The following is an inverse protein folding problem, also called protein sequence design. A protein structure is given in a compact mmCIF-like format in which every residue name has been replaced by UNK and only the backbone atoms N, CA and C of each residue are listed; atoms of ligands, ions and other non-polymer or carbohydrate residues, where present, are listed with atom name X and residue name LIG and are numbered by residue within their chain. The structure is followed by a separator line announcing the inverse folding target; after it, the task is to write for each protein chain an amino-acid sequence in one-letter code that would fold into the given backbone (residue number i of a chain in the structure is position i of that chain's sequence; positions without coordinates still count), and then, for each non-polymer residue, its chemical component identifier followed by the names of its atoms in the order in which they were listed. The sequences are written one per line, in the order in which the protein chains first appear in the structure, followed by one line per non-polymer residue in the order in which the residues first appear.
data_IF_645928387741
#
_entry.id   IF_645928387741
#
_cell.length_a   1.000
_cell.length_b   1.000
_cell.length_c   1.000
_cell.angle_alpha   90.00
_cell.angle_beta   90.00
_cell.angle_gamma   90.00
#
_symmetry.space_group_name_H-M   'P 1'
#
loop_
_entity.id
_entity.type
_entity.pdbx_description
1 polymer ?
#
# COMPACT_ATOMS: atom_id res chain seq x y z
N UNK A 1 2.30 -5.65 3.56
CA UNK A 1 0.79 -6.50 3.41
C UNK A 1 0.50 -5.68 5.02
N UNK A 2 -1.26 -5.81 4.38
CA UNK A 2 -2.00 -5.64 5.89
C UNK A 2 -2.96 -6.45 5.56
N UNK A 3 -3.28 -6.68 7.21
CA UNK A 3 -4.15 -8.38 8.29
C UNK A 3 -5.28 -7.86 8.60
N UNK A 4 -6.31 -8.62 9.44
CA UNK A 4 -6.39 -7.92 10.62
C UNK A 4 -5.70 -8.61 11.64
N UNK A 5 -6.20 -7.48 12.91
CA UNK A 5 -4.87 -7.27 13.77
C UNK A 5 -4.83 -9.19 14.76
N UNK A 6 -6.00 -9.72 14.30
CA UNK A 6 -5.74 -10.80 15.46
C UNK A 6 -5.59 -12.14 14.65
N UNK A 7 -4.83 -11.65 13.01
CA UNK A 7 -4.63 -12.74 12.16
C UNK A 7 -3.19 -14.05 12.04
N UNK A 8 -3.13 -14.57 12.21
CA UNK A 8 -1.90 -15.85 12.60
C UNK A 8 -1.30 -16.18 11.26
N UNK A 9 -1.13 -14.81 10.45
CA UNK A 9 -0.23 -14.65 9.48
C UNK A 9 1.40 -14.30 10.14
N UNK A 10 2.28 -14.53 9.56
CA UNK A 10 3.72 -14.57 10.87
C UNK A 10 4.37 -12.87 10.15
N UNK A 11 5.32 -12.58 10.72
CA UNK A 11 5.74 -11.04 10.37
C UNK A 11 6.25 -11.13 9.00
N UNK A 12 6.52 -12.14 8.61
CA UNK A 12 7.43 -12.16 6.93
C UNK A 12 6.72 -13.23 6.31
N UNK A 13 5.71 -13.30 5.15
CA UNK A 13 5.04 -13.51 4.84
C UNK A 13 5.48 -13.93 3.07
N UNK A 14 5.47 -14.98 2.76
CA UNK A 14 6.23 -15.72 1.77
C UNK A 14 4.92 -15.22 0.70
N UNK A 15 4.50 -14.86 -0.49
CA UNK A 15 3.97 -14.49 -1.49
C UNK A 15 3.01 -15.89 -2.10
N UNK A 16 3.49 -16.91 -1.97
CA UNK A 16 3.11 -18.74 -2.06
C UNK A 16 2.38 -19.40 -1.37
N UNK A 17 2.32 -18.34 -0.07
CA UNK A 17 1.75 -19.19 1.11
C UNK A 17 0.18 -18.15 1.00
N UNK A 18 0.13 -17.15 -0.02
CA UNK A 18 -0.80 -16.67 0.48
C UNK A 18 -2.38 -16.95 -0.71
N UNK A 19 -3.46 -17.03 -0.46
CA UNK A 19 -4.41 -17.07 -1.05
C UNK A 19 -4.98 -15.93 -1.55
N UNK A 20 -5.13 -15.83 -2.99
CA UNK A 20 -5.61 -14.70 -3.79
C UNK A 20 -6.49 -14.78 -3.42
N UNK A 21 -7.57 -15.56 -3.48
CA UNK A 21 -9.49 -15.26 -2.91
C UNK A 21 -9.82 -14.84 -1.40
N UNK A 22 -8.50 -14.68 -0.98
CA UNK A 22 -8.29 -13.81 0.34
C UNK A 22 -7.95 -12.34 0.52
N UNK A 23 -7.80 -11.84 -0.65
CA UNK A 23 -7.03 -10.44 -0.90
C UNK A 23 -8.08 -9.80 -1.60
N UNK A 24 -8.36 -8.55 -0.72
CA UNK A 24 -8.30 -6.83 -1.03
C UNK A 24 -7.52 -6.41 -1.75
N UNK A 25 -8.12 -6.30 -3.35
CA UNK A 25 -6.52 -6.10 -4.07
C UNK A 25 -7.09 -4.15 -3.88
N UNK A 26 -5.91 -3.45 -3.44
CA UNK A 26 -6.31 -1.92 -3.59
C UNK A 26 -5.46 -1.30 -4.86
N UNK A 27 -4.98 -1.75 -5.31
CA UNK A 27 -4.08 -1.44 -6.45
C UNK A 27 -4.85 -1.99 -8.22
N UNK A 28 -5.07 -0.87 -8.92
CA UNK A 28 -5.18 -0.71 -10.22
C UNK A 28 -3.91 -0.61 -10.91
N UNK A 29 -2.89 -0.21 -10.44
CA UNK A 29 -1.69 -0.53 -10.95
C UNK A 29 -1.13 -1.69 -11.68
N UNK A 30 -0.37 -1.47 -13.10
CA UNK A 30 -0.13 -2.28 -13.86
C UNK A 30 1.26 -3.38 -13.08
N UNK A 31 2.07 -2.80 -12.78
CA UNK A 31 3.12 -3.54 -12.00
C UNK A 31 2.97 -4.42 -10.77
N UNK A 32 1.65 -4.36 -9.88
CA UNK A 32 1.16 -4.86 -8.84
C UNK A 32 0.44 -5.63 -9.73
N UNK A 33 -0.18 -5.27 -10.86
CA UNK A 33 -0.86 -7.10 -11.55
C UNK A 33 0.10 -7.58 -12.09
N UNK A 34 1.26 -7.22 -12.56
CA UNK A 34 2.43 -8.52 -13.63
C UNK A 34 2.71 -8.96 -11.42
N UNK A 35 2.80 -8.46 -11.12
CA UNK A 35 3.40 -9.18 -9.60
C UNK A 35 2.29 -9.76 -9.24
N UNK A 36 1.10 -9.86 -8.82
CA UNK A 36 -0.16 -11.06 -8.65
C UNK A 36 0.09 -11.92 -9.67
N UNK A 37 0.06 -11.76 -10.95
CA UNK A 37 -0.09 -12.74 -11.82
C UNK A 37 0.97 -13.64 -11.98
N UNK A 38 1.98 -13.06 -11.54
CA UNK A 38 3.62 -13.76 -11.55
C UNK A 38 3.26 -14.86 -10.15
N UNK A 39 2.99 -14.64 -8.99
CA UNK A 39 2.82 -15.34 -7.82
C UNK A 39 1.38 -16.63 -7.50
N UNK A 40 0.26 -16.50 -8.49
CA UNK A 40 -0.88 -16.58 -8.05
C UNK A 40 -1.19 -17.00 -9.11
N UNK A 41 -1.20 -16.62 -10.43
CA UNK A 41 -1.52 -16.79 -12.23
C UNK A 41 -2.61 -15.67 -12.55
N UNK A 42 -2.26 -15.54 -13.87
CA UNK A 42 -3.51 -14.78 -14.79
C UNK A 42 -4.80 -15.05 -14.35
N UNK A 43 -5.72 -16.39 -14.29
CA UNK A 43 -6.27 -16.48 -14.23
C UNK A 43 -7.28 -16.33 -12.47
N UNK A 44 -6.25 -16.21 -11.60
CA UNK A 44 -6.70 -15.74 -10.08
C UNK A 44 -7.31 -14.37 -10.01
N UNK A 45 -8.52 -14.46 -8.89
CA UNK A 45 -9.71 -13.39 -8.49
C UNK A 45 -9.08 -13.09 -7.08
N UNK A 46 -8.93 -11.84 -6.81
CA UNK A 46 -9.22 -11.08 -5.51
C UNK A 46 -10.33 -11.58 -4.50
N UNK A 47 -10.77 -11.58 -3.86
CA UNK A 47 -12.00 -11.39 -3.15
C UNK A 47 -12.65 -10.44 -3.32
N UNK A 48 -12.00 -9.31 -3.48
CA UNK A 48 -12.44 -8.18 -3.66
C UNK A 48 -11.57 -7.06 -4.25
N UNK A 49 -11.90 -6.08 -5.61
CA UNK A 49 -11.18 -5.54 -6.30
C UNK A 49 -11.90 -3.54 -5.36
N UNK A 50 -11.02 -2.79 -5.33
CA UNK A 50 -11.53 -1.09 -5.04
C UNK A 50 -10.30 -0.55 -5.84
N UNK A 51 -10.47 0.52 -5.79
CA UNK A 51 -9.58 1.86 -5.95
C UNK A 51 -9.43 2.81 -4.76
N UNK A 52 -10.19 2.36 -3.67
CA UNK A 52 -9.20 3.23 -2.46
C UNK A 52 -8.90 2.02 -1.21
N UNK A 53 -8.04 3.06 -0.32
CA UNK A 53 -7.73 2.12 0.67
C UNK A 53 -8.73 2.13 2.05
N UNK A 54 -9.21 3.55 1.72
CA UNK A 54 -10.68 3.80 2.93
C UNK A 54 -11.63 2.41 3.23
N UNK A 55 -11.98 1.91 2.00
CA UNK A 55 -12.73 0.66 2.03
C UNK A 55 -11.88 -0.63 2.64
N UNK A 56 -10.63 -1.06 2.83
CA UNK A 56 -9.88 -1.43 3.58
C UNK A 56 -10.02 -1.18 5.20
N UNK A 57 -10.75 0.24 5.79
CA UNK A 57 -10.58 0.50 6.78
C UNK A 57 -12.23 -0.09 7.43
N UNK A 58 -13.05 -0.62 6.39
CA UNK A 58 -14.37 -0.89 6.78
C UNK A 58 -14.06 -2.90 6.75
N UNK A 59 -13.15 -3.20 6.60
CA UNK A 59 -12.85 -4.72 6.77
C UNK A 59 -13.64 -5.63 8.13
N UNK A 60 -14.78 -6.30 7.50
CA UNK A 60 -14.80 -7.22 8.45
C UNK A 60 -13.53 -8.05 9.16
N UNK A 61 -13.04 -8.10 10.56
CA UNK A 61 -12.08 -8.62 10.75
C UNK A 61 -11.86 -10.18 10.65
N UNK A 62 -11.95 -10.86 9.54
CA UNK A 62 -11.96 -12.09 9.27
C UNK A 62 -10.45 -12.68 9.42
N UNK A 63 -9.64 -13.55 9.56
CA UNK A 63 -8.53 -13.72 10.21
C UNK A 63 -8.16 -14.55 9.07
N UNK A 64 -8.35 -13.97 7.57
CA UNK A 64 -7.94 -14.48 6.64
C UNK A 64 -7.68 -13.39 5.68
N UNK A 65 -8.27 -13.05 5.61
CA UNK A 65 -8.41 -11.34 4.14
C UNK A 65 -7.29 -10.72 4.62
N UNK A 66 -6.60 -10.58 3.42
CA UNK A 66 -5.17 -9.58 3.39
C UNK A 66 -5.25 -8.71 2.29
N UNK A 67 -4.30 -7.53 2.53
CA UNK A 67 -4.36 -6.58 1.27
C UNK A 67 -2.52 -6.17 1.36
N UNK A 68 -1.56 -6.07 -0.20
CA UNK A 68 -1.18 -5.26 -0.46
C UNK A 68 -0.93 -3.47 -0.41
N UNK A 69 -0.56 -3.24 0.54
CA UNK A 69 -0.95 -1.58 0.75
C UNK A 69 0.17 -0.69 0.93
N UNK A 70 0.43 0.72 0.47
CA UNK A 70 1.36 1.32 0.56
C UNK A 70 1.82 1.25 2.05
N UNK A 71 2.77 1.78 2.25
CA UNK A 71 3.50 1.69 4.13
C UNK A 71 2.75 2.75 4.92
N UNK A 72 2.83 3.79 4.22
CA UNK A 72 1.81 4.84 5.13
C UNK A 72 0.68 4.82 5.58
N UNK A 73 -0.31 3.92 4.24
CA UNK A 73 -1.35 4.04 4.73
C UNK A 73 -1.78 2.45 5.55
N UNK A 74 -0.48 1.45 5.42
CA UNK A 74 -0.59 0.51 6.60
C UNK A 74 -0.49 0.90 7.67
N UNK A 75 0.40 1.83 8.17
CA UNK A 75 0.79 2.51 9.19
C UNK A 75 0.05 3.25 9.99
N UNK A 76 -1.08 3.86 8.98
CA UNK A 76 -2.13 4.78 9.66
C UNK A 76 -3.01 3.31 9.81
N UNK A 77 -3.39 2.03 9.23
CA UNK A 77 -4.55 1.66 9.67
C UNK A 77 -3.95 0.70 11.16
N UNK A 78 -2.73 0.82 11.20
CA UNK A 78 -1.89 -0.29 12.44
C UNK A 78 -1.66 0.80 13.76
N UNK A 79 -1.56 2.39 13.46
CA UNK A 79 -1.87 3.27 14.38
C UNK A 79 -3.43 3.24 14.96
N UNK A 80 -4.56 3.19 14.21
CA UNK A 80 -6.07 3.07 14.42
C UNK A 80 -6.64 2.05 15.00
N UNK A 81 -5.56 0.83 15.34
CA UNK A 81 -5.41 -0.60 16.17
C UNK A 81 -6.66 -1.42 15.22
N UNK A 82 -6.61 -1.14 13.93
CA UNK A 82 -7.31 -1.73 12.35
C UNK A 82 -6.75 -2.24 11.83
N UNK A 83 -5.59 -2.91 12.13
CA UNK A 83 -4.56 -3.47 10.87
C UNK A 83 -3.53 -4.12 11.77
N UNK A 84 -2.67 -5.40 11.25
CA UNK A 84 -1.53 -5.92 11.62
C UNK A 84 -1.01 -5.52 10.47
N UNK A 85 0.70 -5.27 10.18
CA UNK A 85 1.51 -5.38 9.07
C UNK A 85 2.28 -6.58 9.44
N UNK A 86 2.62 -7.05 7.98
CA UNK A 86 3.43 -8.12 7.79
C UNK A 86 4.26 -8.19 6.77
N UNK A 87 5.44 -8.19 6.29
CA UNK A 87 6.17 -8.14 5.65
C UNK A 87 6.30 -8.84 4.42
N UNK A 88 6.33 -8.63 3.22
CA UNK A 88 6.64 -9.70 1.95
C UNK A 88 7.84 -10.39 2.47
N UNK A 89 8.22 -11.55 2.01
CA UNK A 89 9.40 -11.68 1.42
C UNK A 89 9.98 -11.61 -0.12
N UNK A 90 8.93 -11.52 -1.14
CA UNK A 90 9.45 -10.72 -2.17
C UNK A 90 8.17 -10.06 -3.00
N UNK A 91 8.23 -8.37 -2.01
CA UNK A 91 7.54 -7.41 -2.36
C UNK A 91 7.09 -6.95 -3.58
N UNK A 92 5.20 -6.94 -3.99
CA UNK A 92 5.01 -5.94 -5.22
C UNK A 92 6.00 -4.93 -5.11
N UNK A 93 6.26 -4.61 -6.46
CA UNK A 93 7.05 -2.69 -7.09
C UNK A 93 6.92 -1.68 -6.28
N UNK A 94 7.63 -0.87 -5.66
CA UNK A 94 7.78 0.43 -5.08
C UNK A 94 6.48 1.59 -5.50
N UNK A 95 5.74 1.99 -5.21
CA UNK A 95 4.89 3.04 -5.35
C UNK A 95 6.34 4.41 -5.60
N UNK A 96 5.80 4.93 -6.93
CA UNK A 96 6.43 6.11 -7.54
C UNK A 96 5.07 6.83 -7.26
N UNK A 97 5.57 7.68 -6.69
CA UNK A 97 4.52 9.62 -7.09
C UNK A 97 5.30 10.43 -7.91
N UNK A 98 5.12 11.04 -8.51
CA UNK A 98 5.40 12.31 -9.31
C UNK A 98 5.16 13.32 -8.81
N UNK A 99 6.06 14.66 -8.62
CA UNK A 99 5.36 16.16 -8.78
C UNK A 99 5.72 16.62 -10.31
N UNK A 100 4.23 17.23 -10.31
CA UNK A 100 4.32 17.38 -12.34
C UNK A 100 4.22 19.21 -12.11
N UNK A 101 5.08 19.99 -12.19
CA UNK A 101 4.98 21.10 -12.72
C UNK A 101 5.68 22.04 -13.80
N UNK A 102 5.00 23.18 -13.96
CA UNK A 102 5.37 23.61 -15.52
C UNK A 102 6.51 24.25 -15.54
N UNK A 103 7.72 24.16 -16.58
CA UNK A 103 8.57 23.94 -16.61
C UNK A 103 9.75 25.54 -16.34
N UNK A 104 8.48 26.34 -16.16
CA UNK A 104 9.04 27.87 -16.59
C UNK A 104 7.99 28.94 -15.69
N UNK A 105 7.55 27.96 -14.79
CA UNK A 105 6.46 29.17 -13.46
C UNK A 105 7.18 28.53 -12.74
N UNK A 106 7.55 29.97 -11.73
CA UNK A 106 7.57 30.11 -10.19
C UNK A 106 6.24 29.29 -9.67
N UNK A 107 6.66 28.49 -8.36
CA UNK A 107 5.29 28.04 -7.82
C UNK A 107 5.19 29.09 -6.88
N UNK A 108 3.96 29.03 -6.91
CA UNK A 108 3.38 30.41 -5.74
C UNK A 108 4.18 29.86 -4.61
N UNK A 109 3.65 31.13 -3.84
CA UNK A 109 4.06 30.63 -1.81
C UNK A 109 3.93 30.08 -1.62
N UNK A 110 2.33 29.44 -1.86
CA UNK A 110 1.60 28.65 -0.88
C UNK A 110 1.76 27.07 -1.29
N UNK A 111 1.70 27.22 -2.83
CA UNK A 111 2.69 25.56 -2.65
C UNK A 111 4.28 25.44 -2.45
N UNK A 112 5.08 26.36 -2.92
CA UNK A 112 6.18 25.68 -1.94
C UNK A 112 6.33 25.93 -0.54
N UNK A 113 5.50 26.08 0.13
CA UNK A 113 4.96 26.18 1.83
C UNK A 113 4.50 24.19 2.09
N UNK A 114 3.27 24.46 0.98
CA UNK A 114 2.97 22.99 0.67
C UNK A 114 3.95 21.39 0.85
N UNK A 115 4.78 22.07 -0.14
CA UNK A 115 5.77 20.95 -0.39
C UNK A 115 7.00 20.89 0.58
N UNK A 116 7.23 21.94 1.26
CA UNK A 116 8.05 21.73 2.39
C UNK A 116 7.30 21.04 3.59
N UNK A 117 6.04 21.39 3.88
CA UNK A 117 5.30 20.89 4.78
C UNK A 117 4.72 19.42 4.52
N UNK A 118 4.91 19.05 3.02
CA UNK A 118 4.47 17.65 2.49
C UNK A 118 6.08 16.64 2.50
N UNK A 119 7.12 17.33 2.68
CA UNK A 119 8.91 16.69 2.84
C UNK A 119 8.65 16.38 3.91
N UNK A 120 8.48 17.46 4.90
CA UNK A 120 8.96 17.52 6.43
C UNK A 120 7.99 15.59 7.19
N UNK A 121 6.62 15.77 6.25
CA UNK A 121 5.33 14.93 6.86
C UNK A 121 6.44 13.60 6.58
N UNK A 122 6.54 13.72 4.90
CA UNK A 122 7.49 12.15 4.43
C UNK A 122 8.62 11.55 4.98
N UNK A 123 9.59 12.66 5.37
CA UNK A 123 10.53 12.24 6.24
C UNK A 123 10.35 12.12 7.43
N UNK A 124 9.14 11.68 7.99
CA UNK A 124 9.00 11.26 8.82
C UNK A 124 8.55 9.18 9.31
N UNK A 125 8.54 8.73 7.43
CA UNK A 125 8.08 7.86 7.39
C UNK A 125 9.67 7.20 6.97
N UNK A 126 10.03 5.80 7.21
CA UNK A 126 11.18 5.15 7.27
C UNK A 126 11.58 4.54 5.94
N UNK A 127 10.11 4.36 5.41
CA UNK A 127 10.02 3.72 3.66
C UNK A 127 10.14 4.64 2.76
N UNK A 128 9.88 5.82 2.92
CA UNK A 128 9.80 6.71 1.94
C UNK A 128 11.18 7.31 1.33
N UNK A 129 11.21 7.28 0.08
CA UNK A 129 12.53 7.95 -0.29
C UNK A 129 11.89 9.34 -1.28
N UNK A 130 12.66 10.05 -0.73
CA UNK A 130 12.60 11.66 -1.61
C UNK A 130 13.41 12.30 -2.13
N UNK A 131 12.89 13.05 -3.81
CA UNK A 131 13.77 12.92 -4.78
C UNK A 131 13.76 14.45 -4.96
N UNK A 132 12.94 15.14 -4.07
CA UNK A 132 12.65 16.72 -4.63
C UNK A 132 12.94 17.81 -3.34
#
# INVERSE_FOLDING_TARGET
MICAEGSDYPELVDPRDLDMSQEINVSQRREVQVWNDYWFGPAARPLLNTDTVQLAEAWPPTRRVWAAAPSIAAEHMRRAGRAKICRFTAPPPDRISYLIAPRAVQLPEEAALFLEDLRWELQQHPDVVIYF
#
